data_IF_891104016547
#
_entry.id   IF_891104016547
#
_cell.length_a   1.000
_cell.length_b   1.000
_cell.length_c   1.000
_cell.angle_alpha   90.00
_cell.angle_beta   90.00
_cell.angle_gamma   90.00
#
_symmetry.space_group_name_H-M   'P 1'
#
loop_
_entity.id
_entity.type
_entity.pdbx_description
1 polymer ?
#
# COMPACT_ATOMS: atom_id res chain seq x y z
N UNK A 1 7.60 -5.99 -5.56
CA UNK A 1 8.86 -6.33 -6.40
C UNK A 1 8.30 -6.61 -7.98
N UNK A 2 9.41 -6.64 -9.12
CA UNK A 2 9.62 -7.28 -10.57
C UNK A 2 9.84 -8.43 -10.20
N UNK A 3 10.93 -9.06 -9.24
CA UNK A 3 11.50 -10.23 -8.93
C UNK A 3 11.60 -10.67 -7.64
N UNK A 4 11.73 -11.53 -7.70
CA UNK A 4 11.36 -12.62 -6.26
C UNK A 4 13.03 -12.48 -5.21
N UNK A 5 14.54 -11.75 -5.81
CA UNK A 5 16.02 -12.30 -5.37
C UNK A 5 15.93 -11.22 -3.99
N UNK A 6 15.05 -10.50 -4.23
CA UNK A 6 14.89 -9.31 -2.90
C UNK A 6 14.55 -9.42 -1.37
N UNK A 7 13.66 -10.61 -1.70
CA UNK A 7 12.84 -10.89 0.14
C UNK A 7 12.55 -12.30 0.10
N UNK A 8 13.12 -12.88 -0.98
CA UNK A 8 12.72 -14.24 -1.04
C UNK A 8 13.92 -15.44 -1.22
N UNK A 9 13.81 -16.49 -0.56
CA UNK A 9 14.65 -17.29 -1.52
C UNK A 9 15.13 -17.61 -3.14
N UNK A 10 13.78 -17.46 -3.65
CA UNK A 10 13.93 -17.34 -5.00
C UNK A 10 14.93 -16.90 -6.18
N UNK A 11 14.44 -16.63 -7.61
CA UNK A 11 15.34 -16.06 -8.23
C UNK A 11 14.59 -15.49 -10.04
N UNK A 12 14.85 -14.57 -10.75
CA UNK A 12 13.77 -14.59 -11.56
C UNK A 12 12.46 -13.45 -11.62
N UNK A 13 11.91 -13.44 -12.55
CA UNK A 13 10.56 -12.12 -12.28
C UNK A 13 9.49 -12.99 -12.12
N UNK A 14 9.03 -11.97 -10.73
CA UNK A 14 7.61 -12.62 -10.37
C UNK A 14 6.74 -13.36 -11.60
N UNK A 15 6.22 -12.36 -12.82
CA UNK A 15 5.49 -12.74 -13.79
C UNK A 15 5.77 -13.78 -14.73
N UNK A 16 7.34 -14.48 -14.52
CA UNK A 16 7.89 -15.84 -15.02
C UNK A 16 7.33 -17.02 -14.42
N UNK A 17 6.80 -16.56 -12.92
CA UNK A 17 6.69 -17.84 -11.72
C UNK A 17 5.75 -18.27 -11.35
N UNK A 18 4.66 -19.49 -11.14
CA UNK A 18 3.84 -20.40 -11.20
C UNK A 18 3.48 -19.92 -9.48
N UNK A 19 2.41 -19.48 -9.34
CA UNK A 19 1.94 -19.35 -8.00
C UNK A 19 2.22 -20.83 -7.08
N UNK A 20 2.09 -21.57 -7.29
CA UNK A 20 2.73 -23.07 -6.28
C UNK A 20 3.97 -23.12 -6.34
N UNK A 21 4.70 -22.82 -7.22
CA UNK A 21 5.92 -22.29 -6.86
C UNK A 21 6.76 -20.99 -6.30
N UNK A 22 6.03 -20.28 -5.87
CA UNK A 22 5.98 -18.93 -4.72
C UNK A 22 5.78 -19.27 -3.76
N UNK A 23 4.88 -20.28 -3.58
CA UNK A 23 4.20 -20.84 -2.05
C UNK A 23 5.33 -20.84 -1.01
N UNK A 24 6.60 -22.09 -2.10
CA UNK A 24 7.78 -23.29 -1.32
C UNK A 24 8.73 -21.92 -1.30
N UNK A 25 8.73 -21.06 -1.65
CA UNK A 25 9.71 -19.87 -1.66
C UNK A 25 9.87 -19.76 0.27
N UNK A 26 11.24 -19.31 0.59
CA UNK A 26 11.42 -18.50 1.78
C UNK A 26 12.03 -17.15 2.09
N UNK A 27 10.48 -16.61 2.58
CA UNK A 27 10.16 -15.07 2.09
C UNK A 27 10.93 -14.69 4.01
N UNK A 28 11.44 -15.15 4.64
CA UNK A 28 11.99 -14.83 5.74
C UNK A 28 13.58 -14.70 6.47
N UNK A 29 14.22 -15.74 5.45
CA UNK A 29 15.73 -15.33 6.08
C UNK A 29 16.37 -14.73 5.56
N UNK A 30 16.06 -13.52 4.19
CA UNK A 30 17.01 -12.66 3.73
C UNK A 30 16.61 -11.31 4.75
N UNK A 31 15.71 -11.16 6.21
CA UNK A 31 15.36 -10.38 6.77
C UNK A 31 15.98 -10.87 8.13
N UNK A 32 16.36 -12.09 8.45
CA UNK A 32 16.89 -12.41 9.64
C UNK A 32 17.09 -14.07 9.99
N UNK A 33 17.73 -14.68 10.24
CA UNK A 33 18.04 -16.18 10.36
C UNK A 33 16.65 -16.95 11.45
N UNK A 34 16.27 -15.79 12.39
CA UNK A 34 14.98 -15.94 12.98
C UNK A 34 13.72 -16.61 12.16
N UNK A 35 13.48 -15.99 11.12
CA UNK A 35 12.56 -15.59 10.55
C UNK A 35 12.74 -16.79 9.26
N UNK A 36 13.97 -17.56 9.34
CA UNK A 36 13.92 -18.67 7.79
C UNK A 36 13.11 -19.60 8.00
N UNK A 37 12.65 -20.13 6.72
CA UNK A 37 11.35 -21.05 6.62
C UNK A 37 10.11 -20.28 6.78
N UNK A 38 9.91 -19.15 6.63
CA UNK A 38 8.78 -18.36 6.64
C UNK A 38 8.21 -18.14 4.81
N UNK A 39 6.79 -18.91 4.56
CA UNK A 39 6.87 -18.64 3.40
C UNK A 39 6.48 -17.73 3.17
N UNK A 40 5.77 -17.24 1.36
CA UNK A 40 5.52 -16.04 0.96
C UNK A 40 4.06 -16.38 1.23
N UNK A 41 2.90 -15.59 1.84
CA UNK A 41 2.23 -15.38 2.03
C UNK A 41 0.94 -15.17 1.11
N UNK A 42 0.04 -15.50 0.77
CA UNK A 42 -1.15 -15.51 0.07
C UNK A 42 -1.52 -14.19 0.27
N UNK A 43 -2.34 -13.32 -0.48
CA UNK A 43 -3.31 -12.11 -0.65
C UNK A 43 -4.40 -12.61 0.50
N UNK A 44 -5.05 -13.69 0.29
CA UNK A 44 -6.05 -14.89 1.12
C UNK A 44 -5.80 -14.56 2.32
N UNK A 45 -4.55 -15.28 2.74
CA UNK A 45 -3.97 -15.17 4.24
C UNK A 45 -3.88 -14.12 5.22
N UNK A 46 -3.19 -13.03 3.90
CA UNK A 46 -2.71 -11.65 4.98
C UNK A 46 -4.27 -10.83 5.18
N UNK A 47 -4.88 -10.56 4.11
CA UNK A 47 -5.92 -10.41 3.93
C UNK A 47 -7.31 -10.96 5.20
N UNK A 48 -7.12 -11.85 5.04
CA UNK A 48 -7.58 -12.73 6.63
C UNK A 48 -7.42 -12.75 7.78
N UNK A 49 -6.01 -12.27 7.78
CA UNK A 49 -5.33 -12.22 9.52
C UNK A 49 -5.77 -10.23 9.70
N UNK A 50 -5.74 -9.63 8.95
CA UNK A 50 -6.17 -8.45 9.06
C UNK A 50 -7.46 -8.13 9.43
N UNK A 51 -8.62 -8.79 8.72
CA UNK A 51 -10.04 -8.85 9.31
C UNK A 51 -9.67 -9.41 10.20
N UNK A 52 -9.95 -10.35 10.88
CA UNK A 52 -9.51 -11.48 12.31
C UNK A 52 -8.94 -10.32 13.37
N UNK A 53 -8.10 -9.46 12.77
CA UNK A 53 -7.21 -8.95 13.93
C UNK A 53 -8.00 -7.31 13.95
N UNK A 54 -9.11 -7.15 13.31
CA UNK A 54 -8.97 -5.86 12.96
C UNK A 54 -8.54 -4.86 12.78
N UNK A 55 -7.67 -5.05 11.87
CA UNK A 55 -6.22 -3.93 10.84
C UNK A 55 -7.03 -3.07 9.96
N UNK A 56 -6.92 -2.13 9.90
CA UNK A 56 -7.36 -1.29 8.60
C UNK A 56 -6.01 -1.76 7.35
N UNK A 57 -6.84 -2.06 6.34
CA UNK A 57 -5.18 -2.46 5.39
C UNK A 57 -5.31 -1.32 4.36
N UNK A 58 -4.48 -1.03 3.70
CA UNK A 58 -3.59 -0.38 2.77
C UNK A 58 -2.92 -1.39 1.86
N UNK A 59 -3.77 -1.39 0.57
CA UNK A 59 -3.17 -2.92 -0.42
C UNK A 59 -2.88 -2.21 -1.35
N UNK A 60 -1.35 -2.00 -1.34
CA UNK A 60 -0.47 -1.41 -2.58
C UNK A 60 -0.47 -2.76 -3.73
N UNK A 61 -1.13 -2.18 -4.90
CA UNK A 61 -1.33 -3.19 -6.13
C UNK A 61 -0.19 -2.86 -6.60
N UNK A 62 0.71 -3.62 -6.94
CA UNK A 62 2.09 -3.55 -7.41
C UNK A 62 2.25 -4.39 -8.76
N UNK A 63 1.44 -4.27 -10.06
CA UNK A 63 1.57 -5.42 -10.92
C UNK A 63 2.51 -5.25 -11.72
N UNK A 64 3.05 -6.60 -12.08
CA UNK A 64 4.37 -6.58 -13.72
C UNK A 64 3.46 -5.76 -14.56
N UNK A 65 5.01 -5.37 -15.28
CA UNK A 65 4.79 -4.57 -16.40
C UNK A 65 3.64 -5.52 -17.35
N UNK A 66 2.95 -4.63 -18.48
CA UNK A 66 2.10 -5.10 -18.90
C UNK A 66 0.45 -5.76 -18.84
N UNK A 67 0.30 -6.22 -17.26
CA UNK A 67 -0.23 -6.97 -16.65
C UNK A 67 -1.16 -5.89 -15.07
N UNK A 68 -1.23 -4.60 -15.86
CA UNK A 68 -1.53 -3.64 -14.71
C UNK A 68 -3.14 -3.89 -14.24
N UNK A 69 -3.98 -3.60 -14.99
CA UNK A 69 -5.42 -4.01 -15.62
C UNK A 69 -5.55 -5.32 -14.94
N UNK A 70 -5.26 -6.19 -15.48
CA UNK A 70 -5.27 -7.61 -14.88
C UNK A 70 -5.41 -7.52 -13.13
N UNK A 71 -3.81 -7.21 -12.70
CA UNK A 71 -3.97 -7.15 -11.49
C UNK A 71 -4.27 -6.22 -10.67
N UNK A 72 -5.03 -5.04 -10.80
CA UNK A 72 -6.16 -3.99 -10.49
C UNK A 72 -7.47 -4.54 -10.33
N UNK A 73 -7.98 -5.47 -11.63
CA UNK A 73 -9.21 -5.72 -11.17
C UNK A 73 -8.94 -7.17 -10.36
N UNK A 74 -8.34 -8.02 -10.31
CA UNK A 74 -7.68 -8.94 -9.65
C UNK A 74 -8.32 -8.61 -8.02
N UNK A 75 -7.07 -7.83 -7.25
CA UNK A 75 -7.08 -7.55 -6.30
C UNK A 75 -8.35 -6.85 -5.88
N UNK A 76 -8.91 -6.01 -6.30
CA UNK A 76 -10.17 -4.89 -6.01
C UNK A 76 -11.00 -6.34 -5.72
N UNK A 77 -11.40 -7.48 -6.91
CA UNK A 77 -12.85 -8.35 -5.99
C UNK A 77 -12.20 -9.01 -5.14
N UNK A 78 -10.78 -9.61 -4.85
CA UNK A 78 -10.58 -10.60 -4.18
C UNK A 78 -10.61 -9.52 -2.94
N UNK A 79 -10.17 -8.60 -2.74
CA UNK A 79 -10.53 -7.61 -1.49
C UNK A 79 -11.73 -7.29 -0.78
N UNK A 80 -12.47 -7.09 -1.99
CA UNK A 80 -14.09 -6.88 -1.67
C UNK A 80 -14.74 -8.15 -1.40
N UNK A 81 -14.57 -9.70 -1.56
CA UNK A 81 -14.62 -10.57 -1.04
C UNK A 81 -14.07 -11.49 0.46
N UNK A 82 -13.37 -10.73 0.52
CA UNK A 82 -12.38 -10.88 2.04
C UNK A 82 -12.69 -9.78 2.84
N UNK A 83 -12.76 -8.72 2.48
CA UNK A 83 -13.64 -7.81 4.05
C UNK A 83 -15.26 -7.50 3.52
N UNK A 84 -15.82 -8.70 2.86
CA UNK A 84 -17.32 -8.73 2.66
C UNK A 84 -17.97 -8.58 4.62
N UNK A 85 -18.52 -7.52 4.45
CA UNK A 85 -18.86 -7.58 5.98
C UNK A 85 -18.31 -6.93 6.92
N UNK A 86 -16.87 -7.17 6.87
CA UNK A 86 -16.54 -5.86 7.55
C UNK A 86 -16.70 -4.46 8.08
N UNK A 87 -15.78 -4.11 9.54
CA UNK A 87 -16.36 -3.07 9.99
C UNK A 87 -15.66 -1.80 9.50
N UNK A 88 -14.20 -1.85 8.79
CA UNK A 88 -13.50 -0.84 8.24
C UNK A 88 -13.17 -2.18 6.65
N UNK A 89 -13.67 -1.28 6.08
CA UNK A 89 -13.25 -1.57 4.45
C UNK A 89 -11.42 -1.23 4.12
N UNK A 90 -10.47 -1.87 2.97
CA UNK A 90 -9.36 -1.59 3.03
C UNK A 90 -9.32 -0.60 2.04
N UNK A 91 -8.30 0.09 2.05
CA UNK A 91 -8.15 1.18 0.97
C UNK A 91 -7.06 0.17 -0.07
N UNK A 92 -7.58 0.49 -0.98
CA UNK A 92 -6.60 -0.02 -2.58
C UNK A 92 -5.67 1.54 -2.95
N UNK A 93 -4.13 0.91 -3.23
CA UNK A 93 -3.18 2.20 -3.79
C UNK A 93 -2.54 1.36 -4.84
N UNK A 94 -2.31 1.93 -5.98
CA UNK A 94 -1.04 1.95 -6.54
C UNK A 94 -0.20 2.83 -7.44
N UNK A 95 1.26 2.40 -7.41
CA UNK A 95 1.82 3.57 -8.36
C UNK A 95 1.83 3.33 -9.87
N UNK A 96 0.71 2.60 -10.18
CA UNK A 96 0.43 2.22 -11.65
C UNK A 96 -0.99 2.72 -11.96
N UNK A 97 -1.16 4.25 -12.45
CA UNK A 97 -2.74 4.59 -12.80
C UNK A 97 -3.75 3.33 -13.42
N UNK A 98 -3.19 3.07 -14.16
CA UNK A 98 -4.03 1.78 -14.92
C UNK A 98 -4.33 0.85 -14.39
N UNK A 99 -3.92 0.31 -13.33
CA UNK A 99 -3.93 -0.65 -12.12
C UNK A 99 -5.03 -0.27 -11.19
N UNK A 100 -5.29 1.32 -10.69
CA UNK A 100 -6.40 1.82 -9.67
C UNK A 100 -7.04 2.02 -10.54
N UNK A 101 -6.92 2.41 -11.91
CA UNK A 101 -8.29 2.72 -12.56
C UNK A 101 -9.13 1.32 -13.43
N UNK A 102 -8.48 0.11 -13.38
CA UNK A 102 -9.04 -1.43 -13.40
C UNK A 102 -9.22 -1.59 -12.24
N UNK A 103 -8.90 -1.37 -10.95
CA UNK A 103 -9.36 -1.25 -9.75
C UNK A 103 -10.68 -1.02 -8.99
N UNK A 104 -11.04 0.64 -9.33
CA UNK A 104 -11.93 1.18 -9.70
C UNK A 104 -13.24 0.75 -10.27
N UNK A 105 -12.97 0.40 -11.52
CA UNK A 105 -13.94 -0.31 -12.92
C UNK A 105 -14.49 -1.30 -11.92
N UNK A 106 -13.60 -2.56 -11.97
CA UNK A 106 -13.86 -3.21 -10.71
C UNK A 106 -14.77 -3.53 -9.73
N UNK A 107 -14.74 -2.42 -9.01
CA UNK A 107 -15.19 -2.48 -7.47
C UNK A 107 -15.09 -0.92 -7.49
N UNK A 108 -15.89 -0.16 -7.75
CA UNK A 108 -16.18 1.28 -7.37
C UNK A 108 -16.43 1.59 -5.90
N UNK A 109 -16.97 1.09 -5.04
CA UNK A 109 -17.15 0.72 -4.12
C UNK A 109 -16.30 1.47 -2.87
N UNK A 110 -15.19 0.66 -3.24
CA UNK A 110 -13.69 0.16 -2.53
C UNK A 110 -12.91 2.01 -2.34
N UNK A 111 -12.68 2.03 -1.04
CA UNK A 111 -11.76 3.52 -1.57
C UNK A 111 -10.58 3.09 -1.86
N UNK A 112 -9.34 4.61 -2.50
CA UNK A 112 -8.46 4.40 -2.89
C UNK A 112 -7.14 5.53 -2.71
N UNK A 113 -6.61 4.77 -2.57
CA UNK A 113 -5.22 5.86 -2.55
C UNK A 113 -4.19 6.21 -3.71
N UNK A 114 -3.86 7.36 -3.71
CA UNK A 114 -2.68 7.22 -4.72
C UNK A 114 -1.32 7.99 -4.43
N UNK A 115 -0.66 6.84 -4.75
CA UNK A 115 0.96 6.89 -4.37
C UNK A 115 1.70 7.96 -5.35
N UNK A 116 2.37 8.74 -4.94
CA UNK A 116 3.14 9.40 -5.48
C UNK A 116 4.74 10.10 -4.91
N UNK A 117 5.66 9.53 -5.90
CA UNK A 117 6.89 9.92 -4.69
C UNK A 117 6.55 11.70 -4.80
N UNK A 118 6.54 12.51 -5.35
CA UNK A 118 6.21 13.90 -5.38
C UNK A 118 5.08 14.51 -5.74
N UNK A 119 4.57 15.24 -4.74
CA UNK A 119 3.01 15.84 -4.70
C UNK A 119 3.08 16.53 -6.48
N UNK A 120 2.86 15.84 -7.58
CA UNK A 120 2.18 16.83 -9.13
C UNK A 120 1.48 17.93 -9.06
N UNK A 121 1.80 19.33 -9.82
CA UNK A 121 0.82 19.96 -9.51
C UNK A 121 -0.06 20.32 -9.71
N UNK A 122 -0.51 19.65 -10.44
CA UNK A 122 -1.76 18.78 -11.45
C UNK A 122 -2.17 17.46 -10.38
N UNK A 123 -2.51 17.73 -9.12
CA UNK A 123 -2.56 16.37 -7.98
C UNK A 123 -4.21 16.33 -7.81
N UNK A 124 -4.36 17.80 -7.50
CA UNK A 124 -5.98 17.62 -7.55
C UNK A 124 -6.98 16.93 -9.18
N UNK A 125 -6.61 16.92 -9.89
CA UNK A 125 -7.37 16.54 -11.15
C UNK A 125 -7.04 15.21 -11.81
N UNK A 126 -5.54 14.53 -11.01
CA UNK A 126 -5.23 13.42 -11.53
C UNK A 126 -5.95 12.62 -9.99
N UNK A 127 -6.39 13.26 -8.74
CA UNK A 127 -6.56 12.34 -7.66
C UNK A 127 -8.73 12.12 -7.90
N UNK A 128 -8.99 13.10 -8.53
CA UNK A 128 -10.72 13.13 -8.91
C UNK A 128 -10.34 12.11 -10.01
N UNK A 129 -10.05 12.12 -11.12
CA UNK A 129 -9.74 11.45 -12.36
C UNK A 129 -9.94 9.53 -11.65
N UNK A 130 -8.93 9.44 -10.44
CA UNK A 130 -8.70 8.13 -10.16
C UNK A 130 -9.61 7.86 -9.08
N UNK A 131 -10.81 8.71 -8.67
CA UNK A 131 -11.86 8.91 -7.43
C UNK A 131 -10.99 8.37 -6.29
N UNK A 132 -9.61 9.31 -6.06
CA UNK A 132 -8.69 8.79 -4.54
C UNK A 132 -9.30 9.42 -3.59
N UNK A 133 -9.39 9.06 -2.37
CA UNK A 133 -9.76 9.60 -1.22
C UNK A 133 -8.46 10.03 -0.69
N UNK A 134 -7.31 9.26 -0.62
CA UNK A 134 -6.27 9.62 -0.13
C UNK A 134 -5.02 9.98 -1.04
N UNK A 135 -3.53 10.99 -0.58
CA UNK A 135 -2.77 11.17 -1.25
C UNK A 135 -2.02 10.35 -0.53
N UNK A 136 -0.73 9.70 -1.30
CA UNK A 136 0.53 9.13 -0.31
C UNK A 136 2.01 10.14 -1.18
N UNK A 137 2.58 10.37 -0.44
CA UNK A 137 3.57 10.76 -0.61
C UNK A 137 5.13 10.14 -0.31
N UNK A 138 6.24 10.39 -0.85
CA UNK A 138 7.64 10.45 0.08
C UNK A 138 7.95 11.51 0.83
N UNK A 139 7.43 11.31 2.82
CA UNK A 139 7.84 12.30 2.99
C UNK A 139 9.08 13.16 3.16
N UNK A 140 9.90 13.00 2.76
CA UNK A 140 11.53 13.84 2.35
C UNK A 140 11.18 14.56 0.84
N UNK A 141 9.79 14.16 0.24
CA UNK A 141 9.32 15.23 -0.79
C UNK A 141 8.17 16.11 -0.29
N UNK A 142 7.69 16.21 0.80
CA UNK A 142 6.50 16.75 1.37
C UNK A 142 7.01 18.36 1.76
N UNK A 143 5.91 19.76 1.50
CA UNK A 143 6.49 20.39 2.04
C UNK A 143 5.31 20.90 2.63
N UNK A 144 5.60 22.00 4.07
CA UNK A 144 3.90 22.11 4.97
C UNK A 144 2.84 22.33 4.06
N UNK A 145 3.20 23.36 3.06
CA UNK A 145 2.08 23.82 2.31
C UNK A 145 1.34 22.93 1.57
N UNK A 146 2.04 21.86 0.78
CA UNK A 146 1.28 20.95 0.30
C UNK A 146 0.47 20.06 1.58
N UNK A 147 1.24 19.73 2.40
CA UNK A 147 0.35 18.91 3.50
C UNK A 147 -0.89 19.93 4.02
N UNK A 148 -0.79 21.08 4.15
CA UNK A 148 -2.15 22.28 4.47
C UNK A 148 -3.31 21.91 2.66
N UNK A 149 -2.39 22.11 1.73
CA UNK A 149 -3.06 22.17 0.53
C UNK A 149 -3.83 20.90 0.06
N UNK A 150 -3.88 19.65 0.33
CA UNK A 150 -4.14 18.40 0.73
C UNK A 150 -4.63 18.08 1.61
N UNK A 151 -5.07 18.75 2.77
CA UNK A 151 -6.07 18.48 3.33
C UNK A 151 -7.31 19.52 3.28
N UNK A 152 -7.11 20.72 3.01
CA UNK A 152 -7.83 21.77 2.85
C UNK A 152 -8.82 21.17 1.56
N UNK A 153 -8.54 20.65 0.61
CA UNK A 153 -8.86 20.08 -0.57
C UNK A 153 -10.06 18.38 -0.24
N UNK A 154 -9.87 18.19 1.18
CA UNK A 154 -10.74 17.31 1.75
C UNK A 154 -10.00 15.97 1.75
N UNK A 155 -8.97 15.87 0.75
CA UNK A 155 -7.62 14.73 1.05
C UNK A 155 -7.79 14.26 2.35
N UNK A 156 -7.43 12.93 2.92
CA UNK A 156 -6.20 12.31 3.48
C UNK A 156 -5.14 12.35 2.95
N UNK A 157 -3.83 12.08 3.67
CA UNK A 157 -2.66 12.84 3.86
C UNK A 157 -1.93 11.42 4.20
N UNK A 158 -1.50 10.71 3.60
CA UNK A 158 -0.31 9.31 3.94
C UNK A 158 1.16 9.76 3.47
N UNK A 159 2.07 9.33 4.79
CA UNK A 159 3.60 9.64 3.91
C UNK A 159 4.59 8.23 4.37
N UNK A 160 4.98 7.95 2.91
CA UNK A 160 6.02 6.80 3.68
C UNK A 160 7.57 7.10 3.36
N UNK A 161 8.49 5.70 3.88
CA UNK A 161 8.43 5.73 5.04
C UNK A 161 9.66 5.98 6.09
N UNK A 162 8.48 6.64 6.70
CA UNK A 162 9.08 7.07 8.23
C UNK A 162 9.38 6.18 9.20
N UNK A 163 10.90 6.14 9.35
CA UNK A 163 11.32 5.60 10.78
C UNK A 163 12.12 6.60 11.84
N UNK A 164 11.89 7.24 11.29
CA UNK A 164 12.25 8.34 12.66
C UNK A 164 11.58 8.92 13.65
N UNK A 165 11.06 9.01 14.83
CA UNK A 165 10.24 9.39 15.64
C UNK A 165 9.83 10.99 15.54
N UNK A 166 11.01 11.78 15.26
CA UNK A 166 11.01 13.23 15.75
C UNK A 166 10.75 13.73 14.00
N UNK A 167 11.13 13.42 13.08
CA UNK A 167 10.37 13.40 11.92
C UNK A 167 9.10 13.21 11.64
N UNK A 168 8.43 11.68 12.25
CA UNK A 168 7.35 11.66 12.51
C UNK A 168 6.35 12.74 12.73
N UNK A 169 7.12 13.26 14.20
CA UNK A 169 6.12 14.37 15.00
C UNK A 169 5.91 15.04 13.96
N UNK A 170 6.68 15.87 13.44
CA UNK A 170 7.46 16.80 12.18
C UNK A 170 5.83 16.60 11.59
N UNK A 171 5.69 15.93 10.77
CA UNK A 171 4.80 15.33 9.88
C UNK A 171 3.54 15.50 10.46
N UNK A 172 2.91 14.97 11.23
CA UNK A 172 1.82 14.73 12.08
C UNK A 172 1.33 16.38 12.75
N UNK A 173 2.16 17.51 12.79
CA UNK A 173 1.97 18.76 13.06
C UNK A 173 1.89 19.12 12.06
N UNK A 174 2.06 18.76 10.51
CA UNK A 174 1.90 19.60 9.46
C UNK A 174 0.72 19.10 8.86
N UNK A 175 0.43 18.35 9.51
CA UNK A 175 -1.01 17.65 8.86
C UNK A 175 -1.65 16.34 8.06
N UNK A 176 -0.49 15.85 8.47
CA UNK A 176 -0.29 14.29 7.53
C UNK A 176 -1.15 13.36 8.53
N UNK A 177 -1.99 12.35 8.18
CA UNK A 177 -3.03 11.62 8.81
C UNK A 177 -2.36 10.61 9.31
N UNK A 178 -1.69 9.96 8.43
CA UNK A 178 -1.31 8.38 8.77
C UNK A 178 0.57 8.44 7.55
N UNK A 179 1.26 7.55 9.02
CA UNK A 179 2.62 7.26 8.74
C UNK A 179 3.06 5.88 8.27
N UNK A 180 3.34 5.67 7.36
CA UNK A 180 4.20 4.29 7.06
C UNK A 180 5.54 4.11 7.51
N UNK A 181 5.71 3.06 8.38
CA UNK A 181 6.95 2.52 8.75
C UNK A 181 7.36 1.50 8.73
N UNK A 182 8.71 1.42 9.17
CA UNK A 182 9.31 -0.33 9.61
C UNK A 182 9.39 -0.36 10.84
N UNK A 183 9.45 0.68 11.65
CA UNK A 183 9.97 0.73 13.12
C UNK A 183 8.48 1.08 14.12
N UNK A 184 7.95 -0.14 13.80
CA UNK A 184 6.78 -0.61 15.11
C UNK A 184 6.58 -0.10 16.42
N UNK A 185 8.61 -0.39 16.55
CA UNK A 185 8.77 -0.76 17.85
C UNK A 185 9.15 0.73 18.00
N UNK A 186 9.35 1.65 17.60
CA UNK A 186 9.62 3.26 17.68
C UNK A 186 8.53 4.03 17.40
N UNK A 187 7.51 3.75 16.59
CA UNK A 187 6.37 4.32 16.22
C UNK A 187 5.21 3.34 16.35
N UNK A 188 4.56 3.64 17.55
CA UNK A 188 3.51 2.76 17.38
C UNK A 188 1.91 3.22 17.39
N UNK A 189 0.64 2.39 17.19
CA UNK A 189 -0.32 3.51 16.95
C UNK A 189 -1.22 4.25 17.36
N UNK A 190 -0.52 4.72 18.78
CA UNK A 190 -0.96 5.75 19.42
C UNK A 190 -0.04 6.94 19.86
N UNK A 191 1.37 6.57 18.19
CA UNK A 191 2.25 7.77 18.42
C UNK A 191 1.69 9.22 17.90
N UNK A 192 2.05 9.74 18.90
CA UNK A 192 1.61 11.33 18.87
C UNK A 192 2.85 12.81 18.95
#
# INVERSE_FOLDING_TARGET
>A
DDTLARTTSGSGAIAATAYRDMLTLDAGSWFSAQHAGEPVPSFEQAGRLCVELGLWADIEIKPSKGFEAQTGTAAARAARELWRGAAVQPLLCSFQPAALAAAREAVPELPRGGPTQTIPADWKHWMQKLGCVSLHCDYRMLLPQQARAVREAGYWLLCYTVNDPETARVLLDWGVDAIVTDRLDLIAPDFS
#
